data_IF_323378549986
#
_entry.id   IF_323378549986
#
_cell.length_a   1.000
_cell.length_b   1.000
_cell.length_c   1.000
_cell.angle_alpha   90.00
_cell.angle_beta   90.00
_cell.angle_gamma   90.00
#
_symmetry.space_group_name_H-M   'P 1'
#
loop_
_entity.id
_entity.type
_entity.pdbx_description
1 polymer ?
#
# COMPACT_ATOMS: atom_id res chain seq x y z
N UNK A 1 -13.05 2.30 -16.37
CA UNK A 1 -13.18 2.46 -14.93
C UNK A 1 -12.80 3.62 -14.99
N UNK A 2 -13.01 4.55 -13.39
CA UNK A 2 -12.77 5.20 -12.99
C UNK A 2 -12.64 4.96 -11.41
N UNK A 3 -11.23 5.73 -11.23
CA UNK A 3 -10.89 4.90 -9.80
C UNK A 3 -11.54 6.04 -8.57
N UNK A 4 -11.81 4.98 -7.87
CA UNK A 4 -12.46 5.69 -6.69
C UNK A 4 -11.77 5.57 -5.09
N UNK A 5 -10.62 6.55 -5.50
CA UNK A 5 -10.19 6.48 -4.27
C UNK A 5 -10.59 6.31 -2.56
N UNK A 6 -11.48 7.37 -2.28
CA UNK A 6 -12.46 6.93 -1.21
C UNK A 6 -12.84 5.58 -1.18
N UNK A 7 -13.49 5.17 -1.75
CA UNK A 7 -13.80 3.36 -1.94
C UNK A 7 -12.72 2.48 -1.31
N UNK A 8 -12.06 2.64 -2.21
CA UNK A 8 -10.67 1.82 -1.66
C UNK A 8 -10.41 2.19 -0.45
N UNK A 9 -10.24 3.21 0.10
CA UNK A 9 -9.51 3.97 1.70
C UNK A 9 -10.82 2.67 3.12
N UNK A 10 -12.25 3.43 2.28
CA UNK A 10 -12.81 2.75 3.41
C UNK A 10 -12.92 1.48 3.00
N UNK A 11 -12.56 0.97 1.98
CA UNK A 11 -12.49 -1.09 1.90
C UNK A 11 -11.52 -1.87 2.63
N UNK A 12 -10.49 -0.50 2.56
CA UNK A 12 -9.23 -1.13 3.56
C UNK A 12 -9.49 -0.87 4.89
N UNK A 13 -9.71 0.02 5.34
CA UNK A 13 -10.43 0.17 7.08
C UNK A 13 -11.23 -0.95 7.47
N UNK A 14 -12.58 -1.46 6.52
CA UNK A 14 -13.51 -2.05 6.92
C UNK A 14 -12.73 -3.54 6.84
N UNK A 15 -12.44 -3.62 5.94
CA UNK A 15 -11.23 -4.87 6.44
C UNK A 15 -10.20 -5.45 7.18
N UNK A 16 -9.68 -4.01 7.60
CA UNK A 16 -8.25 -4.26 8.26
C UNK A 16 -8.34 -5.23 9.87
N UNK A 17 -7.74 -5.95 9.63
CA UNK A 17 -7.82 -7.17 11.73
C UNK A 17 -6.56 -5.99 12.45
N UNK A 18 -7.06 -6.38 13.37
CA UNK A 18 -6.74 -5.42 14.59
C UNK A 18 -5.14 -5.85 14.72
N UNK A 19 -4.36 -6.78 14.09
CA UNK A 19 -2.80 -7.07 13.93
C UNK A 19 -2.67 -7.56 12.52
N UNK A 20 -1.58 -7.64 12.11
CA UNK A 20 -0.67 -7.99 10.95
C UNK A 20 -0.85 -9.62 10.87
N UNK A 21 -1.70 -10.38 9.20
CA UNK A 21 -2.13 -11.43 8.78
C UNK A 21 -1.15 -11.97 7.92
N UNK A 22 0.10 -11.48 7.56
CA UNK A 22 0.87 -11.55 6.78
C UNK A 22 0.60 -11.67 5.55
N UNK A 23 -0.59 -10.65 5.21
CA UNK A 23 -2.03 -10.65 4.09
C UNK A 23 -1.35 -8.90 3.27
N UNK A 24 -0.27 -8.48 3.36
CA UNK A 24 -0.24 -6.79 3.04
C UNK A 24 -0.69 -6.47 1.59
N UNK A 25 0.31 -7.27 0.96
CA UNK A 25 -0.27 -7.45 -0.43
C UNK A 25 -1.51 -7.89 -1.31
N UNK A 26 -1.90 -8.74 -0.58
CA UNK A 26 -3.07 -9.21 -1.25
C UNK A 26 -4.53 -8.28 -0.87
N UNK A 27 -4.61 -7.71 0.45
CA UNK A 27 -5.94 -6.68 1.15
C UNK A 27 -5.40 -5.69 0.36
N UNK A 28 -4.05 -4.84 0.40
CA UNK A 28 -4.32 -3.47 -0.67
C UNK A 28 -4.90 -3.73 -1.79
N UNK A 29 -4.05 -4.80 -2.51
CA UNK A 29 -4.62 -4.95 -3.84
C UNK A 29 -6.38 -5.45 -3.81
N UNK A 30 -6.91 -5.69 -2.80
CA UNK A 30 -8.38 -6.02 -2.79
C UNK A 30 -9.06 -4.53 -2.50
N UNK A 31 -8.37 -3.62 -2.09
CA UNK A 31 -8.77 -2.39 -1.55
C UNK A 31 -8.72 -1.40 -2.65
N UNK A 32 -7.51 -1.73 -3.65
CA UNK A 32 -7.67 -0.88 -5.34
C UNK A 32 -8.63 -1.32 -6.00
N UNK A 33 -9.05 -2.62 -5.84
CA UNK A 33 -10.43 -3.30 -6.57
C UNK A 33 -11.54 -2.69 -6.28
N UNK A 34 -11.59 -2.68 -4.66
CA UNK A 34 -12.82 -2.00 -4.55
C UNK A 34 -13.11 -0.56 -5.09
N UNK A 35 -11.66 0.30 -4.89
CA UNK A 35 -11.60 1.49 -6.10
C UNK A 35 -12.53 1.38 -7.18
N UNK A 36 -12.53 0.29 -7.84
CA UNK A 36 -12.81 0.16 -9.34
C UNK A 36 -11.43 0.10 -10.27
N UNK A 37 -10.13 -0.50 -9.60
CA UNK A 37 -8.91 -0.86 -10.75
C UNK A 37 -8.30 -2.27 -10.23
N UNK A 38 -8.27 -2.90 -11.15
CA UNK A 38 -7.65 -4.19 -10.79
C UNK A 38 -6.10 -4.31 -11.47
N UNK A 39 -5.26 -4.21 -10.43
CA UNK A 39 -3.75 -4.17 -10.64
C UNK A 39 -3.43 -5.66 -10.65
N UNK A 40 -3.80 -6.43 -10.80
CA UNK A 40 -3.25 -7.93 -11.02
C UNK A 40 -2.60 -8.22 -9.97
N UNK A 41 -2.25 -9.42 -9.46
CA UNK A 41 -1.70 -10.19 -9.04
C UNK A 41 -0.13 -10.66 -8.70
N UNK A 42 0.74 -9.95 -7.97
CA UNK A 42 1.96 -10.33 -7.34
C UNK A 42 2.37 -11.15 -6.41
N UNK A 43 3.45 -12.33 -6.42
CA UNK A 43 4.18 -12.74 -5.54
C UNK A 43 4.17 -12.36 -3.83
N UNK A 44 4.86 -10.93 -4.05
CA UNK A 44 5.88 -10.04 -3.02
C UNK A 44 4.88 -8.92 -3.21
N UNK A 45 4.45 -8.16 -2.56
CA UNK A 45 4.30 -6.79 -1.73
C UNK A 45 5.45 -5.83 -2.43
N UNK A 46 7.00 -6.09 -2.23
CA UNK A 46 7.78 -5.39 -3.28
C UNK A 46 7.65 -5.20 -4.65
N UNK A 47 6.71 -6.21 -5.31
CA UNK A 47 6.95 -6.35 -6.77
C UNK A 47 5.52 -5.88 -7.35
N UNK A 48 4.81 -5.28 -6.69
CA UNK A 48 3.68 -4.82 -6.96
C UNK A 48 3.77 -3.11 -7.56
N UNK A 49 4.91 -2.20 -8.03
CA UNK A 49 5.33 -1.14 -8.40
C UNK A 49 4.87 -1.41 -9.71
N UNK A 50 5.38 -2.34 -10.48
CA UNK A 50 5.31 -2.37 -12.17
C UNK A 50 3.62 -2.45 -11.75
N UNK A 51 3.37 -3.25 -11.57
CA UNK A 51 1.38 -3.65 -11.50
C UNK A 51 0.64 -2.10 -11.21
N UNK A 52 1.15 -1.27 -10.46
CA UNK A 52 0.42 -0.06 -10.22
C UNK A 52 0.67 1.20 -11.87
N UNK A 53 2.54 0.41 -12.04
CA UNK A 53 2.26 1.50 -13.15
C UNK A 53 1.37 1.40 -14.27
N UNK A 54 1.14 -0.05 -14.73
CA UNK A 54 0.63 -0.41 -15.61
C UNK A 54 -1.15 0.02 -15.40
N UNK A 55 -1.54 0.05 -14.33
CA UNK A 55 -2.95 0.44 -13.70
C UNK A 55 -2.98 1.97 -14.10
N UNK A 56 -1.93 2.91 -14.17
CA UNK A 56 -1.96 4.65 -14.45
C UNK A 56 -1.33 5.15 -12.94
N UNK A 57 -1.30 4.06 -12.00
CA UNK A 57 -0.94 4.93 -11.12
C UNK A 57 0.45 5.54 -11.43
N UNK A 58 1.23 6.94 -10.78
CA UNK A 58 1.92 7.39 -10.78
C UNK A 58 3.40 7.29 -9.46
N UNK A 59 4.38 7.32 -9.57
CA UNK A 59 4.97 7.65 -8.19
C UNK A 59 4.92 9.30 -7.77
N UNK A 60 4.97 9.26 -6.56
CA UNK A 60 5.00 10.65 -5.80
C UNK A 60 6.35 11.06 -6.48
N UNK A 61 6.70 12.32 -6.27
CA UNK A 61 7.48 12.99 -6.51
C UNK A 61 7.63 13.64 -4.93
N UNK A 62 9.20 14.31 -4.84
CA UNK A 62 9.99 14.98 -3.57
C UNK A 62 9.02 16.26 -3.63
N UNK A 63 9.08 16.14 -1.82
CA UNK A 63 7.68 17.19 -1.54
C UNK A 63 5.98 16.99 -1.62
N UNK A 64 5.48 16.26 -2.77
CA UNK A 64 4.07 15.87 -2.61
C UNK A 64 3.56 15.53 -1.39
N UNK A 65 2.50 16.08 -0.84
CA UNK A 65 1.78 15.66 -0.15
C UNK A 65 0.70 14.49 -0.33
N UNK A 66 0.71 13.80 0.79
CA UNK A 66 0.38 12.16 1.15
C UNK A 66 -1.92 12.45 0.76
N UNK A 67 -2.14 11.88 0.05
CA UNK A 67 -3.69 11.80 0.13
C UNK A 67 -4.38 10.32 -0.01
N UNK A 68 -5.85 10.94 0.41
CA UNK A 68 -6.24 9.03 0.04
C UNK A 68 -6.00 8.70 -0.96
N UNK A 69 -5.98 7.12 -0.67
CA UNK A 69 -5.55 6.32 -1.49
C UNK A 69 -4.76 6.27 -2.21
N UNK A 70 -3.48 7.38 -1.83
CA UNK A 70 -2.21 6.64 -1.97
C UNK A 70 -1.78 5.24 -1.43
N UNK A 71 -0.83 4.61 -2.15
CA UNK A 71 -0.46 3.45 -2.02
C UNK A 71 1.22 3.47 -2.24
N UNK A 72 1.74 3.19 -1.04
CA UNK A 72 2.62 2.65 -0.48
C UNK A 72 3.21 1.38 -0.92
N UNK A 73 4.40 0.87 -1.77
CA UNK A 73 5.23 0.07 -2.00
C UNK A 73 6.78 0.22 -0.89
N UNK A 74 7.19 -0.86 0.10
CA UNK A 74 8.32 -0.59 0.59
C UNK A 74 9.33 -2.23 0.69
N UNK A 75 10.66 -1.66 0.32
CA UNK A 75 11.51 -2.64 0.25
C UNK A 75 11.68 -3.45 0.98
N UNK A 76 12.20 -4.77 0.68
CA UNK A 76 12.80 -5.74 2.57
C UNK A 76 14.08 -4.89 3.23
N UNK A 77 13.98 -5.34 4.13
CA UNK A 77 15.13 -4.94 4.93
C UNK A 77 16.23 -6.26 5.80
N UNK A 78 17.50 -5.42 5.78
CA UNK A 78 18.20 -7.18 5.70
C UNK A 78 17.70 -7.74 7.34
N UNK A 79 17.60 -8.68 7.34
CA UNK A 79 16.96 -9.53 8.57
C UNK A 79 15.22 -9.19 8.44
N UNK A 80 14.65 -8.76 7.79
CA UNK A 80 13.79 -8.29 7.32
C UNK A 80 12.89 -9.71 6.69
N UNK A 81 11.44 -9.40 6.38
CA UNK A 81 10.83 -10.85 5.50
C UNK A 81 11.12 -9.91 4.09
N UNK A 82 11.20 -10.89 3.65
CA UNK A 82 12.07 -10.35 1.73
C UNK A 82 10.18 -10.63 0.85
N UNK A 83 9.55 -10.40 0.89
CA UNK A 83 8.12 -9.99 0.61
C UNK A 83 7.63 -8.49 0.56
N UNK A 84 8.93 -7.67 1.20
CA UNK A 84 8.54 -6.06 1.35
C UNK A 84 7.19 -6.03 2.14
N UNK A 85 6.48 -4.71 1.74
CA UNK A 85 5.36 -4.22 2.35
C UNK A 85 4.57 -3.48 1.31
N UNK A 86 3.40 -3.58 1.32
CA UNK A 86 2.47 -2.84 0.53
C UNK A 86 1.29 -2.28 1.41
N UNK A 87 0.63 -0.64 1.38
CA UNK A 87 -0.22 -0.39 2.42
C UNK A 87 -1.15 0.90 1.82
N UNK A 88 -2.18 0.79 1.76
CA UNK A 88 -2.85 2.54 1.16
C UNK A 88 -3.46 3.09 2.69
N UNK A 89 -3.25 4.33 1.96
CA UNK A 89 -3.72 5.57 2.77
C UNK A 89 -4.77 6.05 2.64
N UNK A 90 -5.95 6.23 3.99
CA UNK A 90 -6.99 6.92 4.20
C UNK A 90 -7.07 8.02 4.18
N UNK A 91 -6.27 9.28 3.96
CA UNK A 91 -6.15 10.16 4.44
C UNK A 91 -5.35 10.89 5.75
N UNK A 92 -5.60 9.41 6.49
CA UNK A 92 -4.80 9.87 7.49
C UNK A 92 -4.19 8.84 8.21
N UNK A 93 -4.94 7.70 8.04
CA UNK A 93 -3.83 6.47 8.81
C UNK A 93 -3.84 6.08 7.44
N UNK A 94 -2.24 5.05 7.94
CA UNK A 94 -2.15 3.69 7.01
C UNK A 94 -2.76 2.21 6.79
N UNK A 95 -2.98 1.48 6.48
CA UNK A 95 -3.81 0.37 6.25
C UNK A 95 -3.30 -0.97 4.73
N UNK A 96 -2.78 -1.89 5.45
CA UNK A 96 -2.62 -3.24 4.97
C UNK A 96 -3.92 -4.43 4.71
N UNK A 97 -2.96 -5.14 5.60
CA UNK A 97 -4.42 -6.35 6.09
C UNK A 97 -4.26 -6.10 8.17
N UNK A 98 -4.10 -5.08 7.91
CA UNK A 98 -3.86 -3.92 9.53
C UNK A 98 -4.52 -2.45 9.42
N UNK A 99 -4.60 -1.84 10.57
CA UNK A 99 -4.24 -0.54 10.31
C UNK A 99 -2.76 -0.32 11.42
N UNK A 100 -2.29 0.55 10.45
CA UNK A 100 -0.71 0.78 10.64
C UNK A 100 -0.95 2.09 12.01
N UNK A 101 0.14 2.11 12.60
CA UNK A 101 0.20 2.98 13.86
C UNK A 101 1.38 4.30 12.67
N UNK A 102 1.82 3.71 11.51
CA UNK A 102 2.49 5.02 10.62
C UNK A 102 2.63 4.05 9.38
N UNK A 103 3.55 4.46 8.68
CA UNK A 103 3.97 3.90 6.90
C UNK A 103 4.52 2.86 6.99
N UNK A 104 5.67 2.52 8.14
CA UNK A 104 6.50 1.41 7.89
C UNK A 104 5.92 0.12 8.64
N UNK A 105 4.62 -0.09 9.16
CA UNK A 105 3.98 -1.14 9.30
C UNK A 105 4.30 -2.00 10.46
N UNK A 106 6.23 -1.66 11.09
CA UNK A 106 6.69 -2.34 12.39
C UNK A 106 7.94 -1.66 12.63
N UNK A 107 8.29 -2.38 14.23
CA UNK A 107 9.57 -1.59 13.93
C UNK A 107 11.01 -1.79 13.68
N UNK A 108 11.41 -3.29 12.98
CA UNK A 108 11.86 -3.30 11.76
C UNK A 108 11.97 -2.53 11.01
N UNK A 109 11.13 -1.98 10.15
CA UNK A 109 11.29 -1.08 8.81
C UNK A 109 11.32 0.23 9.25
N UNK A 110 10.66 0.65 10.38
CA UNK A 110 10.83 1.61 10.81
C UNK A 110 12.39 1.98 11.71
N UNK A 111 13.01 1.26 12.12
CA UNK A 111 14.64 1.06 12.28
C UNK A 111 15.59 1.19 10.98
N UNK A 112 15.05 0.36 10.15
CA UNK A 112 15.84 0.31 8.91
C UNK A 112 15.95 1.26 7.76
N UNK A 113 14.85 2.15 7.26
CA UNK A 113 14.14 2.41 6.41
C UNK A 113 14.50 2.08 5.45
N UNK A 114 14.09 1.19 4.83
CA UNK A 114 14.59 0.71 3.39
C UNK A 114 14.35 1.74 2.22
N UNK A 115 13.97 1.79 1.34
CA UNK A 115 13.87 1.85 0.00
C UNK A 115 12.58 1.89 -0.26
N UNK A 116 11.20 3.08 -0.38
CA UNK A 116 9.97 2.99 -0.71
C UNK A 116 9.72 3.63 -1.70
N UNK A 117 8.55 3.31 -2.56
CA UNK A 117 7.81 4.33 -3.66
C UNK A 117 6.28 4.43 -2.83
N UNK A 118 5.84 5.36 -3.15
CA UNK A 118 4.52 6.12 -3.18
C UNK A 118 4.05 6.14 -4.21
N UNK A 119 2.31 6.03 -4.76
CA UNK A 119 1.64 5.64 -6.03
C UNK A 119 0.70 6.36 -5.71
N UNK A 120 0.07 7.02 -7.09
CA UNK A 120 -1.38 7.73 -6.80
C UNK A 120 -1.72 7.79 -8.15
N UNK A 121 -2.93 7.45 -8.42
CA UNK A 121 -4.04 7.53 -9.42
C UNK A 121 -4.91 8.98 -9.05
N UNK A 122 -5.05 9.64 -10.28
CA UNK A 122 -5.83 10.85 -10.04
C UNK A 122 -7.34 10.28 -10.51
#
# INVERSE_FOLDING_TARGET
>A
MTWNKHAAAVHARQNAGISSQKRCGEFTRKAIRAGGIDIGNAPYAKDYGNNLERAGFRVLGQGETLQEGDVVIIQPYDGGNPAGHMAIYDGINWYSDFKQRDMWSGPGYRSARPAYKIYRKN
#
